data_IF_493834316235
#
_entry.id   IF_493834316235
#
_cell.length_a   1.000
_cell.length_b   1.000
_cell.length_c   1.000
_cell.angle_alpha   90.00
_cell.angle_beta   90.00
_cell.angle_gamma   90.00
#
_symmetry.space_group_name_H-M   'P 1'
#
loop_
_entity.id
_entity.type
_entity.pdbx_description
1 polymer ?
#
# COMPACT_ATOMS: atom_id res chain seq x y z
N UNK A 1 -16.32 -7.01 -1.96
CA UNK A 1 -15.80 -5.95 -0.35
C UNK A 1 -15.65 -4.87 -1.60
N UNK A 2 -15.82 -3.69 -1.27
CA UNK A 2 -14.77 -2.12 -1.89
C UNK A 2 -14.50 -1.63 -0.46
N UNK A 3 -13.34 -1.56 -0.73
CA UNK A 3 -11.82 -1.01 0.11
C UNK A 3 -12.03 0.45 -0.59
N UNK A 4 -11.61 1.57 0.66
CA UNK A 4 -11.70 2.38 0.32
C UNK A 4 -10.24 3.27 -0.61
N UNK A 5 -10.75 4.10 -1.33
CA UNK A 5 -9.98 4.85 -2.25
C UNK A 5 -8.60 5.09 -1.79
N UNK A 6 -7.24 4.75 -2.14
CA UNK A 6 -6.06 5.59 -1.62
C UNK A 6 -5.85 6.64 -0.93
N UNK A 7 -6.73 7.64 -1.43
CA UNK A 7 -6.78 8.86 -1.22
C UNK A 7 -7.40 9.02 0.46
N UNK A 8 -8.50 8.33 0.14
CA UNK A 8 -9.39 7.94 1.44
C UNK A 8 -8.41 7.25 2.47
N UNK A 9 -8.01 6.10 2.63
CA UNK A 9 -7.59 5.57 3.55
C UNK A 9 -5.90 6.56 3.61
N UNK A 10 -5.35 6.92 2.84
CA UNK A 10 -4.21 7.97 3.05
C UNK A 10 -4.92 8.82 4.24
N UNK A 11 -5.88 9.74 3.94
CA UNK A 11 -6.13 10.96 5.05
C UNK A 11 -6.66 10.43 5.91
N UNK A 12 -7.48 9.23 6.55
CA UNK A 12 -7.93 8.46 7.21
C UNK A 12 -6.37 8.06 8.06
N UNK A 13 -5.50 7.60 7.48
CA UNK A 13 -4.11 7.21 8.67
C UNK A 13 -3.58 8.62 9.00
N UNK A 14 -3.44 9.56 8.10
CA UNK A 14 -2.92 11.06 8.74
C UNK A 14 -3.69 11.52 9.84
N UNK A 15 -5.12 11.41 9.72
CA UNK A 15 -5.51 11.75 10.81
C UNK A 15 -5.50 11.13 12.09
N UNK A 16 -5.83 10.06 12.14
CA UNK A 16 -5.81 8.76 13.19
C UNK A 16 -4.10 8.32 13.91
N UNK A 17 -3.17 8.25 12.64
CA UNK A 17 -1.56 7.65 12.88
C UNK A 17 -1.53 6.23 12.28
N UNK A 18 -0.66 5.94 12.39
CA UNK A 18 -0.07 4.48 11.68
C UNK A 18 -0.69 3.14 12.64
N UNK A 19 -0.36 3.84 14.00
CA UNK A 19 -0.96 2.78 15.20
C UNK A 19 -2.11 2.60 15.39
N UNK A 20 -2.85 3.38 14.72
CA UNK A 20 -4.82 2.88 14.75
C UNK A 20 -5.10 3.15 13.28
N UNK A 21 -4.18 2.90 12.24
CA UNK A 21 -4.49 2.71 11.14
C UNK A 21 -5.27 1.20 10.74
N UNK A 22 -6.42 1.41 10.06
CA UNK A 22 -6.35 -0.17 8.97
C UNK A 22 -5.72 -0.85 8.63
N UNK A 23 -5.73 -1.71 7.77
CA UNK A 23 -4.76 -2.17 6.90
C UNK A 23 -4.57 -1.71 5.73
N UNK A 24 -5.86 -1.42 4.72
CA UNK A 24 -5.59 -0.28 4.20
C UNK A 24 -5.37 1.14 4.01
N UNK A 25 -5.23 1.57 5.52
CA UNK A 25 -4.15 3.25 5.65
C UNK A 25 -3.27 2.44 6.10
N UNK A 26 -2.97 1.53 6.61
CA UNK A 26 -1.26 1.14 6.64
C UNK A 26 -0.41 0.92 5.45
N UNK A 27 -1.34 0.42 4.38
CA UNK A 27 -0.75 0.07 3.32
C UNK A 27 -0.82 1.29 1.88
N UNK A 28 -1.77 2.06 2.76
CA UNK A 28 -1.84 3.62 1.88
C UNK A 28 -0.42 4.37 2.45
N UNK A 29 -0.27 3.91 3.60
CA UNK A 29 1.00 4.67 3.92
C UNK A 29 2.18 4.73 3.83
N UNK A 30 2.43 3.05 3.50
CA UNK A 30 3.56 2.14 3.38
C UNK A 30 3.82 3.02 1.84
N UNK A 31 2.50 2.89 0.68
CA UNK A 31 3.15 3.32 -0.41
C UNK A 31 3.46 4.71 -0.65
N UNK A 32 2.85 5.92 0.41
CA UNK A 32 2.96 7.01 0.08
C UNK A 32 4.64 7.41 0.81
N UNK A 33 5.35 6.58 1.17
CA UNK A 33 6.55 6.44 1.89
C UNK A 33 7.50 6.09 1.70
N UNK A 34 7.55 4.46 2.15
CA UNK A 34 8.42 3.82 2.15
C UNK A 34 8.64 3.01 0.38
N UNK A 35 7.34 3.03 -0.49
CA UNK A 35 7.45 2.41 -2.00
C UNK A 35 8.55 3.11 -2.81
N UNK A 36 8.64 4.13 -2.96
CA UNK A 36 9.73 4.81 -3.42
C UNK A 36 11.41 4.42 -3.01
N UNK A 37 11.30 4.43 -2.18
CA UNK A 37 12.86 4.02 -1.60
C UNK A 37 12.56 2.67 -1.66
N UNK A 38 12.31 1.56 -1.74
CA UNK A 38 12.70 0.22 -1.56
C UNK A 38 12.00 -0.42 -3.12
N UNK A 39 11.36 0.27 -4.01
CA UNK A 39 10.76 -0.58 -5.18
C UNK A 39 11.46 0.59 -5.94
N UNK A 40 11.98 1.54 -5.82
CA UNK A 40 11.59 2.65 -6.86
C UNK A 40 10.38 3.72 -7.59
N UNK A 41 10.46 3.56 -8.86
CA UNK A 41 9.66 4.91 -8.97
C UNK A 41 8.45 4.16 -9.69
N UNK A 42 7.16 3.68 -9.17
CA UNK A 42 6.44 3.22 -8.89
C UNK A 42 4.72 4.14 -8.59
N UNK A 43 3.51 4.17 -8.71
CA UNK A 43 2.69 4.56 -9.16
C UNK A 43 2.42 4.21 -7.23
N UNK A 44 2.31 5.40 -6.52
CA UNK A 44 1.40 4.35 -5.31
C UNK A 44 0.24 4.57 -5.23
N UNK A 45 -0.48 5.01 -5.92
CA UNK A 45 -1.65 4.90 -6.12
C UNK A 45 -2.45 3.34 -6.91
N UNK A 46 -1.93 2.89 -7.83
CA UNK A 46 -2.21 1.62 -8.38
C UNK A 46 -1.70 0.38 -7.89
N UNK A 47 -0.57 0.91 -6.85
CA UNK A 47 0.25 -0.55 -5.94
C UNK A 47 -0.71 -0.75 -5.02
N UNK A 48 -1.58 0.44 -4.20
CA UNK A 48 -2.11 0.38 -3.51
C UNK A 48 -3.61 -0.35 -3.80
N UNK A 49 -4.12 -0.16 -5.24
CA UNK A 49 -5.40 -0.46 -5.25
C UNK A 49 -5.11 -1.64 -5.75
N UNK A 50 -3.92 -2.66 -6.65
CA UNK A 50 -3.82 -3.43 -6.91
C UNK A 50 -3.45 -4.60 -5.85
N UNK A 51 -2.95 -3.93 -4.10
CA UNK A 51 -2.62 -4.81 -3.49
C UNK A 51 -4.03 -4.93 -2.54
N UNK A 52 -4.58 -4.10 -2.72
CA UNK A 52 -6.79 -4.18 -1.86
C UNK A 52 -6.85 -5.13 -3.27
N UNK A 53 -6.67 -5.50 -4.34
CA UNK A 53 -7.51 -6.06 -5.05
C UNK A 53 -7.12 -7.83 -5.04
N UNK A 54 -6.07 -7.53 -5.08
CA UNK A 54 -5.48 -8.83 -3.78
C UNK A 54 -5.36 -9.44 -2.62
N UNK A 55 -6.30 -8.41 -1.60
CA UNK A 55 -6.58 -8.97 -0.70
C UNK A 55 -5.33 -9.23 0.34
N UNK A 56 -4.52 -7.98 0.09
CA UNK A 56 -3.03 -8.67 0.92
C UNK A 56 -3.20 -7.41 1.79
N UNK A 57 -2.68 -8.65 3.58
CA UNK A 57 -2.73 -7.72 5.01
C UNK A 57 -1.19 -6.85 4.69
N UNK A 58 -1.11 -6.09 5.65
CA UNK A 58 0.11 -4.95 6.16
C UNK A 58 1.11 -5.72 6.10
N UNK A 59 1.07 -7.07 6.89
CA UNK A 59 2.63 -7.45 6.88
C UNK A 59 2.88 -8.17 5.18
N UNK A 60 1.82 -9.03 4.71
CA UNK A 60 2.14 -9.80 3.46
C UNK A 60 2.89 -8.62 2.69
N UNK A 61 2.70 -7.02 2.74
CA UNK A 61 2.65 -6.32 1.57
C UNK A 61 4.02 -5.42 2.12
N UNK A 62 4.46 -5.55 3.02
CA UNK A 62 5.62 -4.94 3.80
C UNK A 62 7.09 -6.50 3.90
N UNK A 63 6.26 -7.58 3.76
CA UNK A 63 7.45 -8.73 3.21
C UNK A 63 7.40 -8.61 1.72
N UNK A 64 6.70 -8.16 0.77
CA UNK A 64 6.89 -7.77 0.02
C UNK A 64 7.77 -7.09 -1.01
N UNK A 65 7.57 -5.62 -0.03
CA UNK A 65 8.33 -4.90 -0.35
C UNK A 65 9.98 -4.99 -0.32
N UNK A 66 10.20 -5.48 1.23
CA UNK A 66 11.31 -6.06 1.39
C UNK A 66 12.23 -7.01 0.63
N UNK A 67 11.17 -8.49 0.63
CA UNK A 67 11.65 -9.83 -0.36
C UNK A 67 11.68 -9.56 -1.89
N UNK A 68 10.64 -9.02 -2.35
CA UNK A 68 10.60 -8.95 -3.78
C UNK A 68 10.14 -8.05 -4.32
N UNK A 69 10.90 -6.44 -4.44
CA UNK A 69 10.31 -4.99 -4.95
C UNK A 69 9.94 -5.08 -6.32
N UNK A 70 10.16 -6.36 -7.02
CA UNK A 70 9.85 -6.94 -8.57
C UNK A 70 8.36 -7.13 -8.19
N UNK A 71 7.71 -7.91 -7.48
CA UNK A 71 6.18 -8.37 -7.12
C UNK A 71 5.61 -7.10 -7.15
N UNK A 72 6.24 -6.02 -6.35
CA UNK A 72 5.39 -4.72 -5.93
C UNK A 72 5.17 -4.06 -7.24
N UNK A 73 5.77 -3.79 -8.06
CA UNK A 73 5.81 -3.16 -9.35
C UNK A 73 4.79 -4.03 -10.23
N UNK A 74 4.54 -5.52 -10.08
CA UNK A 74 3.39 -6.17 -10.49
C UNK A 74 2.19 -5.87 -10.12
N UNK A 75 1.97 -5.29 -9.04
CA UNK A 75 0.65 -4.72 -8.56
C UNK A 75 0.10 -3.53 -8.77
N UNK A 76 0.57 -3.09 -10.02
CA UNK A 76 0.01 -1.80 -10.40
C UNK A 76 -0.51 -2.54 -11.88
N UNK A 77 -0.29 -3.28 -12.41
CA UNK A 77 -1.15 -3.91 -13.45
C UNK A 77 -2.46 -4.73 -12.81
N UNK A 78 -2.83 -4.94 -11.67
CA UNK A 78 -3.85 -5.66 -11.72
C UNK A 78 -4.96 -5.36 -11.70
#
# INVERSE_FOLDING_TARGET
MSHPTYDEALTSLRRIGAAHADTAGQIAGLCSSTLQITCGALSPKLVYEGAMKRGLTVKEFATMMSTDPHAVSELQWL
#
